data_IF_660663214641
#
_entry.id   IF_660663214641
#
_cell.length_a   1.000
_cell.length_b   1.000
_cell.length_c   1.000
_cell.angle_alpha   90.00
_cell.angle_beta   90.00
_cell.angle_gamma   90.00
#
_symmetry.space_group_name_H-M   'P 1'
#
loop_
_entity.id
_entity.type
_entity.pdbx_description
1 polymer ?
#
# COMPACT_ATOMS: atom_id res chain seq x y z
N UNK A 1 -54.08 21.98 -39.48
CA UNK A 1 -55.25 21.75 -38.48
C UNK A 1 -54.58 21.64 -37.42
N UNK A 2 -54.02 23.38 -36.68
CA UNK A 2 -55.37 23.77 -35.71
C UNK A 2 -55.18 22.81 -34.25
N UNK A 3 -54.90 23.00 -33.31
CA UNK A 3 -55.22 24.47 -32.40
C UNK A 3 -54.94 23.55 -31.06
N UNK A 4 -54.96 23.78 -29.66
CA UNK A 4 -54.58 25.08 -29.31
C UNK A 4 -54.12 25.11 -27.43
N UNK A 5 -53.86 26.02 -27.87
CA UNK A 5 -53.04 26.58 -25.85
C UNK A 5 -54.15 26.01 -24.67
N UNK A 6 -53.84 25.98 -23.85
CA UNK A 6 -54.26 26.00 -22.30
C UNK A 6 -53.52 26.52 -21.43
N UNK A 7 -53.20 27.77 -21.34
CA UNK A 7 -52.56 27.89 -19.97
C UNK A 7 -53.49 27.97 -18.55
N UNK A 8 -52.91 27.15 -17.77
CA UNK A 8 -53.70 27.79 -16.62
C UNK A 8 -52.84 27.95 -14.74
N UNK A 9 -52.18 28.84 -14.79
CA UNK A 9 -52.23 29.42 -13.53
C UNK A 9 -52.01 29.22 -12.29
N UNK A 10 -50.97 29.28 -11.94
CA UNK A 10 -50.41 29.28 -10.18
C UNK A 10 -51.63 29.94 -9.32
N UNK A 11 -51.48 29.08 -7.57
CA UNK A 11 -50.96 30.31 -7.40
C UNK A 11 -50.17 30.01 -6.08
N UNK A 12 -49.36 31.19 -5.58
CA UNK A 12 -48.27 31.28 -4.36
C UNK A 12 -49.12 31.24 -3.24
N UNK A 13 -48.95 30.34 -2.49
CA UNK A 13 -48.80 30.38 -0.90
C UNK A 13 -47.79 30.41 -0.22
N UNK A 14 -47.43 31.77 0.30
CA UNK A 14 -46.64 32.56 1.36
C UNK A 14 -46.82 32.27 2.55
N UNK A 15 -45.72 31.18 3.18
CA UNK A 15 -45.80 31.20 4.72
C UNK A 15 -45.09 31.57 5.15
N UNK A 16 -44.93 32.67 5.77
CA UNK A 16 -43.89 33.49 6.71
C UNK A 16 -43.40 32.66 7.78
N UNK A 17 -42.25 32.08 7.41
CA UNK A 17 -41.71 31.59 9.04
C UNK A 17 -40.96 32.86 9.85
N UNK A 18 -41.63 33.08 10.61
CA UNK A 18 -41.03 33.68 12.02
C UNK A 18 -39.57 33.29 12.28
N UNK A 19 -38.44 34.28 12.26
CA UNK A 19 -36.88 34.14 12.93
C UNK A 19 -36.96 34.09 14.07
N UNK A 20 -36.75 33.29 14.54
CA UNK A 20 -36.23 33.16 16.34
C UNK A 20 -35.43 33.74 16.44
N UNK A 21 -34.69 34.91 17.07
CA UNK A 21 -33.26 34.86 17.30
C UNK A 21 -32.12 33.99 17.87
N UNK A 22 -30.90 34.02 17.04
CA UNK A 22 -30.39 33.02 17.34
C UNK A 22 -29.24 33.44 18.78
N UNK A 23 -29.41 32.60 19.71
CA UNK A 23 -28.85 32.90 21.01
C UNK A 23 -27.22 32.47 20.56
N UNK A 24 -26.29 33.84 20.60
CA UNK A 24 -24.78 33.88 20.62
C UNK A 24 -24.01 32.98 21.80
N UNK A 25 -23.45 32.20 20.75
CA UNK A 25 -22.08 31.23 21.25
C UNK A 25 -21.03 31.75 21.46
N UNK A 26 -21.01 31.72 22.90
CA UNK A 26 -19.51 32.66 23.17
C UNK A 26 -18.37 31.94 22.36
N UNK A 27 -17.57 33.05 21.28
CA UNK A 27 -16.70 32.71 21.12
C UNK A 27 -14.97 32.14 21.62
N UNK A 28 -15.10 30.81 21.37
CA UNK A 28 -13.75 30.03 22.41
C UNK A 28 -12.84 30.62 21.51
N UNK A 29 -11.85 31.27 22.20
CA UNK A 29 -10.52 31.62 21.59
C UNK A 29 -9.91 30.19 21.28
N UNK A 30 -9.66 30.12 20.41
CA UNK A 30 -8.39 29.27 19.85
C UNK A 30 -7.61 29.44 20.25
N UNK A 31 -6.78 29.02 21.22
CA UNK A 31 -5.31 28.73 21.90
C UNK A 31 -4.90 28.02 20.47
N UNK A 32 -2.93 28.43 20.39
CA UNK A 32 -2.18 27.70 18.88
C UNK A 32 -1.95 26.36 19.75
N UNK A 33 -2.40 25.43 19.19
CA UNK A 33 -1.90 24.06 19.49
C UNK A 33 -0.53 23.97 19.03
N UNK A 34 0.10 23.98 19.85
CA UNK A 34 1.13 23.08 20.00
C UNK A 34 1.47 22.16 19.12
N UNK A 35 2.20 21.70 18.31
CA UNK A 35 2.65 20.33 17.68
C UNK A 35 3.06 19.35 18.66
N UNK A 36 1.86 18.52 19.21
CA UNK A 36 2.35 17.38 19.74
C UNK A 36 3.16 16.60 18.91
N UNK A 37 4.13 16.55 19.68
CA UNK A 37 5.12 15.54 18.91
C UNK A 37 4.48 14.00 18.93
N UNK A 38 4.52 13.57 17.79
CA UNK A 38 4.34 11.88 17.66
C UNK A 38 4.78 11.44 18.92
N UNK A 39 4.28 10.88 19.73
CA UNK A 39 5.51 9.94 20.32
C UNK A 39 5.05 8.85 19.59
N UNK A 40 6.07 8.63 19.53
CA UNK A 40 6.84 7.44 18.55
C UNK A 40 6.56 6.36 19.77
N UNK A 41 5.89 5.38 19.70
CA UNK A 41 5.65 4.14 20.43
C UNK A 41 6.34 3.44 20.56
N UNK A 42 6.98 2.94 21.23
CA UNK A 42 8.57 2.12 21.21
C UNK A 42 7.68 0.69 20.35
N UNK A 43 8.79 0.96 19.42
CA UNK A 43 8.46 -0.69 18.59
C UNK A 43 8.80 -1.64 19.09
N UNK A 44 8.00 -2.88 19.67
CA UNK A 44 8.32 -3.44 20.85
C UNK A 44 9.23 -3.95 20.02
N UNK A 45 10.78 -4.07 20.72
CA UNK A 45 11.27 -5.22 20.05
C UNK A 45 11.11 -6.48 19.90
N UNK A 46 11.48 -6.58 18.53
CA UNK A 46 11.30 -7.99 18.11
C UNK A 46 11.63 -9.02 18.69
N UNK A 47 11.23 -10.34 19.26
CA UNK A 47 11.34 -10.98 19.72
C UNK A 47 12.81 -11.69 18.69
N UNK A 48 14.18 -11.74 19.64
CA UNK A 48 15.42 -12.30 18.72
C UNK A 48 14.97 -13.67 17.50
N UNK A 49 15.67 -13.00 16.39
CA UNK A 49 15.57 -14.03 14.65
C UNK A 49 16.37 -14.81 15.14
N UNK A 50 16.12 -15.90 15.61
CA UNK A 50 16.65 -16.90 15.54
C UNK A 50 16.51 -17.47 14.22
N UNK A 51 17.95 -17.54 13.95
CA UNK A 51 18.65 -17.73 12.62
C UNK A 51 18.11 -19.28 12.35
N UNK A 52 17.77 -20.21 11.62
CA UNK A 52 17.48 -21.25 10.92
C UNK A 52 18.84 -21.81 10.73
N UNK A 53 20.08 -22.80 11.34
CA UNK A 53 21.15 -23.49 10.97
C UNK A 53 20.32 -24.80 9.85
N UNK A 54 19.59 -25.53 10.63
CA UNK A 54 19.73 -26.83 9.98
C UNK A 54 19.41 -26.59 8.34
N UNK A 55 20.07 -27.40 7.70
CA UNK A 55 19.77 -27.44 5.92
C UNK A 55 18.55 -27.99 5.96
N UNK A 56 18.14 -29.10 6.48
CA UNK A 56 16.95 -29.71 6.13
C UNK A 56 15.56 -28.78 6.19
N UNK A 57 15.90 -28.36 7.58
CA UNK A 57 14.78 -26.96 7.90
C UNK A 57 14.77 -26.28 6.88
N UNK A 58 15.78 -25.24 6.24
CA UNK A 58 16.09 -24.44 5.31
C UNK A 58 15.20 -25.14 3.83
N UNK A 59 15.95 -26.24 3.44
CA UNK A 59 15.02 -26.95 2.28
C UNK A 59 13.44 -26.82 2.46
N UNK A 60 13.13 -27.32 3.34
CA UNK A 60 11.39 -27.56 3.61
C UNK A 60 10.75 -26.01 3.50
N UNK A 61 12.00 -24.93 4.05
CA UNK A 61 11.20 -23.29 3.77
C UNK A 61 11.02 -22.63 2.51
N UNK A 62 11.94 -23.07 2.13
CA UNK A 62 12.24 -22.81 0.19
C UNK A 62 11.09 -23.32 -0.41
N UNK A 63 10.97 -24.65 0.06
CA UNK A 63 10.07 -25.39 -1.21
C UNK A 63 8.65 -25.29 -0.30
N UNK A 64 8.42 -24.84 0.46
CA UNK A 64 7.03 -24.16 1.02
C UNK A 64 6.82 -22.93 0.03
N UNK A 65 7.95 -22.07 -0.31
CA UNK A 65 7.61 -21.00 -0.41
C UNK A 65 7.16 -20.67 -2.55
N UNK A 66 8.21 -22.20 -2.75
CA UNK A 66 8.07 -22.08 -4.18
C UNK A 66 6.54 -23.13 -4.69
N UNK A 67 6.29 -24.21 -3.41
CA UNK A 67 4.80 -24.72 -4.16
C UNK A 67 4.13 -23.71 -4.58
N UNK A 68 3.98 -23.06 -3.11
CA UNK A 68 2.60 -21.93 -3.22
C UNK A 68 2.61 -21.01 -3.68
N UNK A 69 3.93 -20.46 -4.36
CA UNK A 69 4.26 -19.35 -5.28
C UNK A 69 3.98 -19.94 -6.87
N UNK A 70 4.55 -21.15 -6.91
CA UNK A 70 4.02 -22.04 -8.08
C UNK A 70 2.51 -22.14 -8.80
N UNK A 71 1.70 -22.64 -7.29
CA UNK A 71 0.43 -23.02 -7.63
C UNK A 71 -0.78 -21.54 -7.70
N UNK A 72 -0.35 -20.27 -7.07
CA UNK A 72 -0.61 -19.03 -7.34
C UNK A 72 -0.40 -18.47 -8.77
N UNK A 73 0.51 -18.67 -9.18
CA UNK A 73 1.05 -18.00 -10.76
C UNK A 73 0.32 -19.47 -11.42
N UNK A 74 0.11 -20.45 -11.06
CA UNK A 74 -0.76 -21.43 -12.13
C UNK A 74 -1.81 -20.80 -12.06
N UNK A 75 -2.59 -20.29 -11.24
CA UNK A 75 -3.95 -20.09 -11.21
C UNK A 75 -4.21 -18.72 -12.07
N UNK A 76 -2.94 -18.24 -11.75
CA UNK A 76 -3.08 -16.70 -12.62
C UNK A 76 -2.99 -17.03 -14.05
N UNK A 77 -2.87 -17.73 -14.74
CA UNK A 77 -2.56 -17.98 -15.61
C UNK A 77 -1.40 -17.30 -16.52
N UNK A 78 -0.17 -17.40 -15.41
CA UNK A 78 0.78 -16.61 -16.17
C UNK A 78 1.72 -17.69 -16.36
N UNK A 79 2.68 -17.35 -17.59
CA UNK A 79 3.41 -18.29 -18.55
C UNK A 79 4.28 -19.20 -17.83
N UNK A 80 5.77 -19.72 -18.02
CA UNK A 80 6.54 -20.07 -17.28
C UNK A 80 7.02 -18.90 -15.90
N UNK A 81 7.48 -19.00 -15.29
CA UNK A 81 7.48 -18.14 -14.27
C UNK A 81 9.04 -18.83 -13.34
N UNK A 82 9.88 -18.35 -13.52
CA UNK A 82 11.20 -19.42 -12.51
C UNK A 82 11.14 -18.77 -11.43
N UNK A 83 11.48 -19.26 -10.45
CA UNK A 83 11.31 -19.03 -8.92
C UNK A 83 12.79 -19.58 -8.82
N UNK A 84 13.67 -18.82 -8.16
CA UNK A 84 14.50 -18.96 -7.25
C UNK A 84 14.44 -18.59 -6.04
N UNK A 85 14.56 -19.34 -5.07
CA UNK A 85 14.55 -19.28 -3.65
C UNK A 85 16.07 -19.11 -2.81
N UNK A 86 16.38 -18.44 -1.63
CA UNK A 86 17.89 -18.22 -1.25
C UNK A 86 17.58 -18.33 0.04
N UNK A 87 18.24 -18.59 0.74
CA UNK A 87 18.02 -18.69 2.51
C UNK A 87 19.27 -17.72 2.99
N UNK A 88 19.25 -16.78 3.03
CA UNK A 88 20.21 -15.69 4.04
C UNK A 88 20.46 -16.15 5.48
N UNK A 89 21.64 -17.07 6.21
CA UNK A 89 22.03 -17.49 7.26
C UNK A 89 22.30 -15.96 7.79
N UNK A 90 22.72 -14.96 7.03
CA UNK A 90 23.14 -13.31 7.86
C UNK A 90 22.01 -13.38 8.99
N UNK A 91 21.29 -12.88 8.15
CA UNK A 91 19.93 -11.84 8.53
C UNK A 91 18.56 -12.65 8.85
N UNK A 92 18.53 -14.14 8.84
CA UNK A 92 17.31 -14.87 8.76
C UNK A 92 16.40 -14.67 7.88
N UNK A 93 16.47 -14.14 6.71
CA UNK A 93 15.43 -14.00 5.82
C UNK A 93 15.99 -15.12 4.29
N UNK A 94 14.16 -15.44 4.00
CA UNK A 94 14.29 -15.81 3.00
C UNK A 94 14.33 -15.20 1.89
N UNK A 95 14.89 -15.13 0.62
CA UNK A 95 14.67 -14.27 -0.23
C UNK A 95 14.21 -15.16 -1.70
N UNK A 96 13.73 -14.28 -1.98
CA UNK A 96 12.85 -15.32 -3.23
C UNK A 96 12.99 -13.93 -4.40
N UNK A 97 13.33 -14.62 -5.65
CA UNK A 97 13.03 -13.72 -7.09
C UNK A 97 12.30 -15.03 -7.83
N UNK A 98 11.91 -13.69 -8.81
CA UNK A 98 11.06 -14.65 -9.58
C UNK A 98 10.94 -13.56 -11.04
N UNK A 99 11.60 -14.50 -12.41
CA UNK A 99 11.96 -13.44 -13.68
C UNK A 99 10.66 -14.16 -14.58
N UNK A 100 10.37 -13.58 -15.40
CA UNK A 100 9.00 -13.95 -16.42
C UNK A 100 8.40 -12.99 -17.28
N UNK A 101 7.63 -13.52 -18.56
CA UNK A 101 7.45 -12.61 -19.74
C UNK A 101 6.26 -11.48 -18.76
N UNK A 102 5.29 -11.57 -17.92
CA UNK A 102 4.49 -11.03 -17.93
C UNK A 102 4.26 -10.10 -16.09
N UNK A 103 5.98 -10.04 -15.48
CA UNK A 103 5.97 -10.02 -14.00
C UNK A 103 5.31 -8.50 -13.66
N UNK A 104 5.13 -7.38 -14.34
CA UNK A 104 4.20 -6.14 -14.85
C UNK A 104 2.56 -6.91 -13.72
N UNK A 105 2.38 -7.71 -14.05
CA UNK A 105 0.62 -8.29 -13.71
C UNK A 105 1.69 -8.40 -11.63
N UNK A 106 2.53 -9.40 -11.63
CA UNK A 106 2.76 -9.87 -10.40
C UNK A 106 3.49 -8.30 -9.48
N UNK A 107 3.86 -7.80 -9.63
CA UNK A 107 4.17 -6.31 -9.63
C UNK A 107 3.04 -5.77 -8.93
N UNK A 108 2.01 -5.24 -10.24
CA UNK A 108 0.56 -4.90 -10.11
C UNK A 108 0.73 -3.09 -9.51
N UNK A 109 -0.37 -2.57 -9.49
CA UNK A 109 -0.20 -1.30 -8.90
C UNK A 109 0.91 -0.80 -7.87
N UNK A 110 2.21 -0.03 -8.02
CA UNK A 110 2.74 0.86 -7.55
C UNK A 110 3.84 -0.54 -6.56
N UNK A 111 3.66 -1.84 -6.86
CA UNK A 111 3.82 -3.07 -5.96
C UNK A 111 3.20 -3.36 -5.13
N UNK A 112 1.85 -2.75 -5.35
CA UNK A 112 0.67 -3.70 -3.98
C UNK A 112 0.70 -5.05 -4.06
N UNK A 113 0.79 -5.81 -5.10
CA UNK A 113 0.51 -7.21 -5.92
C UNK A 113 1.45 -7.48 -4.84
N UNK A 114 2.85 -6.99 -5.22
CA UNK A 114 4.13 -7.85 -5.15
C UNK A 114 4.02 -8.03 -3.54
N UNK A 115 3.67 -6.82 -2.67
CA UNK A 115 3.65 -6.88 -1.25
C UNK A 115 2.55 -7.62 -0.92
N UNK A 116 1.36 -8.37 -1.19
CA UNK A 116 0.65 -9.06 -0.86
C UNK A 116 0.98 -10.17 -1.07
N UNK A 117 1.72 -10.68 -2.25
CA UNK A 117 2.21 -11.64 -2.56
C UNK A 117 3.18 -12.38 -1.50
N UNK A 118 4.15 -11.57 -0.90
CA UNK A 118 4.93 -11.21 0.11
C UNK A 118 4.46 -11.85 1.34
N UNK A 119 3.55 -10.81 1.79
CA UNK A 119 2.65 -11.37 2.70
C UNK A 119 2.02 -12.77 3.20
N UNK A 120 1.30 -13.09 1.93
CA UNK A 120 0.70 -14.44 1.84
C UNK A 120 2.09 -15.74 1.77
N UNK A 121 3.10 -15.28 1.22
CA UNK A 121 3.87 -15.94 1.28
C UNK A 121 4.65 -16.68 2.66
N UNK A 122 4.70 -15.35 3.27
CA UNK A 122 5.10 -15.46 4.52
C UNK A 122 4.38 -16.02 5.89
N UNK A 123 3.08 -15.74 5.48
CA UNK A 123 1.58 -16.48 6.10
C UNK A 123 1.94 -18.51 6.07
N UNK A 124 2.37 -18.74 4.93
CA UNK A 124 2.40 -20.24 4.35
C UNK A 124 3.95 -20.91 5.22
N UNK A 125 4.72 -19.90 5.12
CA UNK A 125 6.11 -19.89 5.04
C UNK A 125 6.74 -20.39 6.62
N UNK A 126 5.49 -19.38 7.55
CA UNK A 126 5.70 -19.43 8.95
C UNK A 126 4.85 -20.24 9.88
N UNK A 127 3.74 -21.03 8.62
CA UNK A 127 3.09 -21.79 9.33
C UNK A 127 3.32 -23.30 9.98
N UNK A 128 3.25 -22.80 11.63
CA UNK A 128 3.57 -24.26 12.33
C UNK A 128 4.64 -23.96 12.79
N UNK A 129 5.63 -23.17 12.80
CA UNK A 129 7.21 -22.99 12.62
C UNK A 129 7.11 -21.86 14.15
N UNK A 130 7.34 -21.94 15.11
CA UNK A 130 8.12 -21.09 16.62
C UNK A 130 9.06 -20.15 15.77
N UNK A 131 9.97 -19.61 15.09
CA UNK A 131 10.28 -18.77 14.46
C UNK A 131 9.97 -18.33 13.61
N UNK A 132 9.71 -17.21 13.38
CA UNK A 132 9.49 -16.56 12.57
C UNK A 132 10.49 -16.00 11.76
N UNK A 133 10.29 -15.90 10.23
CA UNK A 133 11.03 -16.39 9.57
C UNK A 133 10.41 -15.07 8.60
N UNK A 134 11.61 -13.71 7.93
CA UNK A 134 11.63 -12.98 7.39
C UNK A 134 11.54 -13.35 5.85
N UNK A 135 10.43 -13.17 4.76
CA UNK A 135 10.18 -13.27 3.62
C UNK A 135 10.53 -12.17 2.84
N UNK A 136 11.19 -12.11 2.17
CA UNK A 136 11.63 -11.22 0.92
C UNK A 136 11.46 -11.39 -0.93
N UNK A 137 10.30 -11.00 -0.79
CA UNK A 137 10.07 -11.11 -2.62
C UNK A 137 10.64 -10.30 -3.50
N UNK A 138 11.15 -9.83 -4.29
CA UNK A 138 11.41 -9.22 -5.77
C UNK A 138 11.15 -10.00 -6.83
N UNK A 139 11.14 -9.11 -7.84
CA UNK A 139 11.22 -9.35 -9.47
C UNK A 139 11.69 -8.28 -10.25
N UNK A 140 12.82 -8.63 -10.91
CA UNK A 140 14.13 -7.60 -11.67
C UNK A 140 14.22 -6.72 -11.45
N UNK A 141 15.04 -6.51 -9.77
CA UNK A 141 15.48 -5.68 -9.30
C UNK A 141 13.64 -4.21 -8.84
N UNK A 142 12.56 -4.72 -9.00
CA UNK A 142 11.66 -3.78 -9.33
C UNK A 142 11.04 -2.71 -7.70
N UNK A 143 12.09 -3.65 -6.51
CA UNK A 143 11.66 -2.53 -5.43
C UNK A 143 13.08 -1.25 -5.48
N UNK A 144 14.34 -1.77 -6.08
CA UNK A 144 15.28 -1.13 -6.78
C UNK A 144 15.18 0.36 -6.98
N UNK A 145 14.60 -0.47 -8.90
CA UNK A 145 14.29 0.80 -9.60
C UNK A 145 12.96 1.43 -9.38
N UNK A 146 11.87 1.18 -8.39
CA UNK A 146 10.67 1.88 -7.93
C UNK A 146 11.76 3.23 -7.05
N UNK A 147 12.41 2.65 -6.14
CA UNK A 147 12.82 3.56 -5.23
C UNK A 147 13.53 4.94 -6.05
N UNK A 148 14.44 4.29 -6.89
CA UNK A 148 15.00 5.63 -7.54
C UNK A 148 13.87 6.57 -8.44
N UNK A 149 12.86 5.92 -8.98
CA UNK A 149 12.10 6.29 -9.84
C UNK A 149 11.49 7.60 -8.78
N UNK A 150 11.06 7.03 -7.38
CA UNK A 150 10.08 7.90 -6.56
C UNK A 150 11.71 9.12 -6.02
N UNK A 151 12.85 8.70 -5.64
CA UNK A 151 14.01 9.67 -5.55
C UNK A 151 13.95 10.76 -6.91
N UNK A 152 14.01 10.47 -8.16
CA UNK A 152 14.00 11.19 -9.26
C UNK A 152 12.36 12.07 -9.49
N UNK A 153 11.31 11.80 -8.95
CA UNK A 153 10.22 12.38 -8.83
C UNK A 153 10.35 13.23 -7.97
N UNK A 154 10.93 12.74 -6.75
CA UNK A 154 10.75 13.95 -5.47
C UNK A 154 11.68 15.62 -5.70
N UNK A 155 12.78 14.99 -6.59
CA UNK A 155 13.66 15.85 -6.94
C UNK A 155 13.08 16.85 -8.10
N UNK A 156 12.44 16.58 -9.27
CA UNK A 156 11.91 17.22 -9.85
C UNK A 156 10.28 18.23 -9.46
N UNK A 157 9.86 17.33 -8.64
CA UNK A 157 8.93 18.32 -7.50
C UNK A 157 9.58 19.12 -6.43
N UNK A 158 10.53 18.78 -6.03
CA UNK A 158 11.27 20.04 -5.52
C UNK A 158 11.62 21.10 -6.09
N UNK A 159 12.33 20.90 -7.02
CA UNK A 159 12.64 21.94 -8.23
C UNK A 159 11.39 22.99 -8.32
N UNK A 160 10.21 21.80 -9.19
CA UNK A 160 9.31 22.92 -9.51
C UNK A 160 8.64 23.52 -8.62
N UNK A 161 8.53 23.02 -7.01
CA UNK A 161 8.02 23.99 -6.05
C UNK A 161 8.85 25.14 -5.92
N UNK A 162 10.69 24.73 -5.67
CA UNK A 162 10.93 25.63 -5.27
C UNK A 162 10.90 27.74 -6.86
N UNK A 163 10.63 26.65 -8.10
CA UNK A 163 10.80 27.86 -8.82
C UNK A 163 8.83 28.55 -8.99
N UNK A 164 8.48 27.75 -8.99
CA UNK A 164 7.02 28.25 -9.00
C UNK A 164 5.78 29.01 -7.82
N UNK A 165 6.93 28.71 -6.70
CA UNK A 165 6.48 28.88 -5.21
C UNK A 165 4.71 28.22 -4.94
N UNK A 166 4.39 27.13 -5.70
CA UNK A 166 2.98 26.57 -6.16
C UNK A 166 3.18 25.33 -5.03
N UNK A 167 2.08 24.90 -4.16
CA UNK A 167 2.13 23.48 -3.91
C UNK A 167 1.39 22.60 -4.54
N UNK A 168 2.08 21.70 -4.71
CA UNK A 168 1.91 20.16 -5.50
C UNK A 168 1.50 18.95 -4.39
N UNK A 169 0.08 18.67 -5.49
CA UNK A 169 -0.56 17.48 -4.13
C UNK A 169 0.26 16.16 -5.23
N UNK A 170 0.60 15.67 -4.72
CA UNK A 170 0.97 14.47 -4.84
C UNK A 170 -0.08 13.19 -4.77
N UNK A 171 -0.24 11.90 -5.29
CA UNK A 171 -1.13 10.52 -5.30
C UNK A 171 -0.53 10.31 -4.43
N UNK A 172 -1.45 9.46 -3.10
CA UNK A 172 -1.05 8.63 -1.68
C UNK A 172 -0.41 7.34 -2.45
N UNK A 173 0.99 7.88 -1.87
CA UNK A 173 1.57 6.73 -1.71
C UNK A 173 2.06 5.78 -0.97
N UNK A 174 2.40 4.67 -0.63
CA UNK A 174 2.61 3.18 0.31
C UNK A 174 3.98 3.68 0.92
#
# INVERSE_FOLDING_TARGET
KEAREQKASLPKQEKARQLKPAKERPTREKQPREPKQAAEKPVKAGKPIEIITDPAEIKEVEERARVFLHDVFASMNLGEVEITSEYNTTDGSLEVDFEGQDMGILIGKRGQTLDSLQYLTSLVVNKGKSNYIRVKLDTEDYRKRRKETLENLARGIAYKVKKTRKTVVLEPMN
#
